data_IF_487202671106
#
_entry.id   IF_487202671106
#
_cell.length_a   1.000
_cell.length_b   1.000
_cell.length_c   1.000
_cell.angle_alpha   90.00
_cell.angle_beta   90.00
_cell.angle_gamma   90.00
#
_symmetry.space_group_name_H-M   'P 1'
#
loop_
_entity.id
_entity.type
_entity.pdbx_description
1 polymer ?
#
# COMPACT_ATOMS: atom_id res chain seq x y z
N UNK A 1 19.87 -4.60 -11.47
CA UNK A 1 20.32 -3.72 -10.42
C UNK A 1 21.73 -3.54 -10.32
N UNK A 2 23.28 -4.20 -10.96
CA UNK A 2 23.96 -3.85 -10.73
C UNK A 2 24.34 -2.77 -11.73
N UNK A 3 23.72 -2.42 -13.25
CA UNK A 3 24.28 -0.61 -13.95
C UNK A 3 24.12 0.28 -13.31
N UNK A 4 22.08 0.03 -12.87
CA UNK A 4 21.79 1.64 -12.23
C UNK A 4 23.26 1.53 -11.03
N UNK A 5 23.20 0.57 -9.79
CA UNK A 5 24.50 0.82 -9.12
C UNK A 5 25.39 1.73 -9.14
N UNK A 6 26.07 0.92 -10.35
CA UNK A 6 27.38 1.36 -11.00
C UNK A 6 27.12 2.72 -10.95
N UNK A 7 26.55 2.93 -11.89
CA UNK A 7 25.89 4.54 -12.59
C UNK A 7 25.59 5.34 -11.08
N UNK A 8 24.84 5.40 -10.46
CA UNK A 8 24.64 5.98 -8.68
C UNK A 8 26.24 6.27 -8.94
N UNK A 9 26.85 5.56 -7.77
CA UNK A 9 28.44 5.12 -7.66
C UNK A 9 28.91 5.87 -8.63
N UNK A 10 29.05 5.86 -9.92
CA UNK A 10 29.78 6.99 -10.49
C UNK A 10 29.13 8.80 -10.29
N UNK A 11 28.52 8.73 -9.48
CA UNK A 11 27.45 9.90 -9.15
C UNK A 11 26.53 10.96 -10.21
N UNK A 12 26.83 10.05 -10.99
CA UNK A 12 25.61 10.25 -12.30
C UNK A 12 23.93 10.12 -11.99
N UNK A 13 23.48 10.74 -11.21
CA UNK A 13 22.54 10.70 -9.92
C UNK A 13 20.92 10.72 -10.98
N UNK A 14 20.81 11.72 -11.95
CA UNK A 14 19.67 11.94 -13.22
C UNK A 14 19.56 10.50 -14.04
N UNK A 15 20.95 10.00 -14.61
CA UNK A 15 20.86 9.13 -15.01
C UNK A 15 20.22 8.07 -14.42
N UNK A 16 20.85 7.10 -13.20
CA UNK A 16 20.77 6.52 -12.14
C UNK A 16 19.53 6.44 -11.61
N UNK A 17 18.67 7.50 -11.57
CA UNK A 17 17.48 7.89 -11.16
C UNK A 17 16.45 7.35 -12.25
N UNK A 18 16.93 7.72 -13.77
CA UNK A 18 16.10 7.14 -14.85
C UNK A 18 15.75 5.86 -14.79
N UNK A 19 16.77 4.68 -14.40
CA UNK A 19 16.67 3.98 -14.99
C UNK A 19 16.13 2.73 -13.77
N UNK A 20 16.35 3.83 -12.24
CA UNK A 20 15.33 3.36 -11.38
C UNK A 20 13.72 3.50 -11.27
N UNK A 21 13.66 4.54 -12.04
CA UNK A 21 11.95 4.89 -12.74
C UNK A 21 11.56 3.65 -13.26
N UNK A 22 12.13 3.02 -14.27
CA UNK A 22 12.31 1.97 -15.68
C UNK A 22 11.51 0.98 -14.47
N UNK A 23 12.91 0.57 -14.26
CA UNK A 23 12.89 -0.77 -12.76
C UNK A 23 11.45 -0.83 -11.84
N UNK A 24 11.48 0.95 -11.54
CA UNK A 24 9.95 0.83 -10.54
C UNK A 24 8.71 0.37 -11.16
N UNK A 25 8.60 1.02 -12.60
CA UNK A 25 6.99 1.58 -12.71
C UNK A 25 6.77 0.52 -14.36
N UNK A 26 7.94 0.32 -14.97
CA UNK A 26 8.09 -0.69 -16.17
C UNK A 26 7.72 -2.20 -16.02
N UNK A 27 9.36 -2.41 -14.98
CA UNK A 27 9.42 -3.97 -14.74
C UNK A 27 8.69 -4.24 -13.19
N UNK A 28 7.61 -3.00 -12.59
CA UNK A 28 6.83 -3.37 -11.49
C UNK A 28 7.64 -3.73 -10.07
N UNK A 29 9.39 -3.38 -10.32
CA UNK A 29 10.37 -4.45 -9.37
C UNK A 29 11.22 -3.47 -8.64
N UNK A 30 11.64 -3.72 -7.44
CA UNK A 30 13.02 -3.11 -7.07
C UNK A 30 12.92 -3.38 -5.42
N UNK A 31 13.96 -2.65 -4.82
CA UNK A 31 14.77 -3.32 -3.78
C UNK A 31 14.65 -2.32 -2.69
N UNK A 32 14.61 -2.05 -1.72
CA UNK A 32 14.64 -1.47 -0.47
C UNK A 32 15.87 -0.35 -0.26
N UNK A 33 17.38 -0.71 -0.83
CA UNK A 33 18.30 0.01 -0.79
C UNK A 33 17.82 0.78 -2.29
N UNK A 34 17.35 0.12 -3.43
CA UNK A 34 16.91 1.31 -4.42
C UNK A 34 15.94 2.54 -4.40
N UNK A 35 14.92 1.85 -3.63
CA UNK A 35 13.85 3.40 -3.30
C UNK A 35 14.87 4.24 -2.14
N UNK A 36 15.84 3.85 -1.15
CA UNK A 36 16.02 4.85 -0.49
C UNK A 36 17.04 5.92 -1.59
N UNK A 37 17.73 5.09 -2.55
CA UNK A 37 18.80 5.60 -3.62
C UNK A 37 17.88 6.76 -4.51
N UNK A 38 16.89 6.33 -4.75
CA UNK A 38 15.70 6.70 -5.23
C UNK A 38 15.30 8.48 -4.60
N UNK A 39 15.04 7.79 -3.31
CA UNK A 39 14.66 9.36 -2.23
C UNK A 39 15.80 10.45 -2.15
N UNK A 40 17.02 9.83 -2.14
CA UNK A 40 18.01 10.85 -1.86
C UNK A 40 18.23 11.07 -3.05
N UNK A 41 18.09 10.79 -4.57
CA UNK A 41 18.00 11.50 -5.52
C UNK A 41 16.92 12.36 -5.73
N UNK A 42 15.66 12.38 -5.37
CA UNK A 42 14.52 13.29 -5.84
C UNK A 42 15.07 14.61 -4.84
N UNK A 43 15.73 14.33 -3.87
CA UNK A 43 15.46 15.01 -2.18
C UNK A 43 16.51 16.25 -3.17
N UNK A 44 17.78 15.45 -3.38
CA UNK A 44 18.88 16.20 -4.13
C UNK A 44 18.39 17.45 -5.27
N UNK A 45 17.27 16.87 -6.23
CA UNK A 45 16.96 17.53 -7.15
C UNK A 45 16.14 18.33 -6.57
N UNK A 46 15.45 18.43 -4.98
CA UNK A 46 14.53 19.35 -5.02
C UNK A 46 13.21 19.00 -4.96
N UNK A 47 12.70 17.72 -5.72
CA UNK A 47 11.85 17.19 -5.60
C UNK A 47 10.79 16.23 -4.37
N UNK A 48 10.37 17.12 -3.62
CA UNK A 48 10.00 16.51 -2.33
C UNK A 48 9.19 15.99 -2.53
N UNK A 49 8.53 15.97 -3.34
CA UNK A 49 7.24 14.97 -3.64
C UNK A 49 7.21 13.41 -4.03
N UNK A 50 8.29 13.30 -5.06
CA UNK A 50 8.70 11.84 -5.12
C UNK A 50 10.03 11.45 -4.13
N UNK A 51 10.46 12.17 -3.33
CA UNK A 51 10.94 11.64 -2.40
C UNK A 51 10.37 11.16 -1.50
N UNK A 52 9.41 11.73 -1.07
CA UNK A 52 8.48 11.52 0.11
C UNK A 52 7.56 10.10 -0.87
N UNK A 53 7.30 10.02 -1.40
CA UNK A 53 6.74 8.96 -2.55
C UNK A 53 7.95 7.54 -2.14
N UNK A 54 8.86 7.88 -2.48
CA UNK A 54 9.87 6.72 -2.66
C UNK A 54 10.49 6.32 -1.11
N UNK A 55 10.46 7.04 -0.50
CA UNK A 55 10.50 6.75 1.04
C UNK A 55 9.46 5.45 2.04
N UNK A 56 8.29 6.92 1.16
CA UNK A 56 6.73 5.99 1.81
C UNK A 56 6.65 4.78 1.20
N UNK A 57 7.21 3.91 0.10
CA UNK A 57 7.47 2.88 -0.68
C UNK A 57 8.18 1.94 -0.08
N UNK A 58 9.55 2.76 0.37
CA UNK A 58 10.71 1.91 1.78
C UNK A 58 9.74 1.56 3.22
N UNK A 59 9.12 2.42 3.40
CA UNK A 59 8.56 2.11 4.93
C UNK A 59 7.63 1.02 4.93
N UNK A 60 6.63 0.98 3.94
CA UNK A 60 5.97 0.07 3.05
C UNK A 60 6.60 -1.78 3.97
N UNK A 61 8.11 -1.55 3.78
CA UNK A 61 8.94 -3.07 3.62
C UNK A 61 9.44 -3.22 5.09
N UNK A 62 9.71 -1.44 4.94
CA UNK A 62 10.80 -1.19 6.65
C UNK A 62 10.05 -0.10 7.63
N UNK A 63 9.50 -0.64 8.21
CA UNK A 63 8.43 0.52 9.01
C UNK A 63 9.34 0.92 10.09
N UNK A 64 10.17 1.85 9.85
CA UNK A 64 11.43 2.47 11.10
C UNK A 64 10.11 4.20 11.38
N UNK A 65 10.17 4.56 12.20
CA UNK A 65 10.11 6.43 12.78
C UNK A 65 11.01 7.14 11.95
N UNK A 66 11.99 6.66 11.71
CA UNK A 66 12.91 7.56 11.20
C UNK A 66 12.73 8.27 9.68
N UNK A 67 11.62 7.26 9.28
CA UNK A 67 11.54 7.64 7.64
C UNK A 67 10.49 8.36 7.85
N UNK A 68 9.32 8.45 8.21
CA UNK A 68 8.14 9.52 8.82
C UNK A 68 9.34 10.53 9.23
N UNK A 69 9.96 10.56 10.22
CA UNK A 69 10.69 11.89 10.53
C UNK A 69 11.55 12.53 9.30
N UNK A 70 12.00 11.96 8.44
CA UNK A 70 12.73 12.36 7.47
C UNK A 70 11.45 13.19 6.09
N UNK A 71 10.11 12.22 6.35
CA UNK A 71 9.32 12.76 5.21
C UNK A 71 8.97 14.10 5.65
N UNK A 72 8.66 14.18 7.14
CA UNK A 72 8.10 15.32 7.62
C UNK A 72 9.45 16.34 7.06
N UNK A 73 10.59 15.99 7.66
CA UNK A 73 11.47 16.94 7.28
C UNK A 73 11.61 17.59 5.73
N UNK A 74 11.40 16.44 5.15
CA UNK A 74 11.38 17.19 3.50
C UNK A 74 10.18 18.09 2.92
N UNK A 75 9.01 18.14 4.04
CA UNK A 75 7.79 18.31 3.55
C UNK A 75 7.36 19.69 4.44
N UNK A 76 8.07 20.05 5.13
CA UNK A 76 7.76 21.39 6.29
C UNK A 76 6.93 20.75 7.05
N UNK A 77 6.55 19.70 7.39
CA UNK A 77 5.12 18.99 8.03
C UNK A 77 5.47 18.59 9.41
N UNK A 78 4.57 19.27 10.79
CA UNK A 78 4.59 18.82 11.67
C UNK A 78 3.68 17.23 11.85
N UNK A 79 3.20 16.46 11.36
CA UNK A 79 2.28 15.61 12.07
C UNK A 79 1.91 14.77 9.92
N UNK A 80 1.89 13.84 10.08
CA UNK A 80 1.50 12.74 8.63
C UNK A 80 0.76 11.95 8.90
N UNK A 81 -0.52 12.21 8.13
CA UNK A 81 -1.51 11.09 7.76
C UNK A 81 -0.92 9.90 7.20
N UNK A 82 -2.01 9.05 8.13
CA UNK A 82 -1.87 7.76 7.09
C UNK A 82 -0.48 6.71 7.75
N UNK A 83 0.40 7.30 8.48
CA UNK A 83 1.40 6.10 9.02
C UNK A 83 1.61 5.53 10.33
N UNK A 84 0.56 5.82 10.88
CA UNK A 84 0.05 5.18 12.37
C UNK A 84 -0.28 3.70 12.03
N UNK A 85 0.50 2.96 12.52
CA UNK A 85 0.10 1.37 12.54
C UNK A 85 -0.32 1.33 13.75
N UNK A 86 -1.32 0.82 14.10
CA UNK A 86 -2.42 0.30 14.94
C UNK A 86 -1.78 -1.01 15.60
N UNK A 87 -2.05 -1.64 16.61
CA UNK A 87 -1.78 -3.36 17.01
C UNK A 87 -2.69 -4.18 16.09
N UNK A 88 -3.89 -3.50 15.78
CA UNK A 88 -4.83 -4.33 14.65
C UNK A 88 -4.63 -3.78 12.90
N UNK A 89 -4.12 -2.59 12.85
CA UNK A 89 -3.26 -2.78 11.51
C UNK A 89 -2.58 -3.41 10.90
N UNK A 90 -1.54 -3.68 12.11
CA UNK A 90 -0.31 -4.31 12.05
C UNK A 90 -0.83 -6.74 11.97
N UNK A 91 -1.71 -6.75 12.73
CA UNK A 91 -2.37 -7.72 12.47
C UNK A 91 -3.13 -8.07 11.49
N UNK A 92 -4.03 -6.97 10.97
CA UNK A 92 -4.54 -7.15 9.49
C UNK A 92 -3.54 -7.39 8.36
N UNK A 93 -1.96 -6.80 8.13
CA UNK A 93 -1.52 -6.87 7.62
C UNK A 93 -0.74 -8.46 7.41
N UNK A 94 -0.46 -9.16 8.35
CA UNK A 94 -0.04 -9.94 8.61
C UNK A 94 -1.07 -11.13 7.84
N UNK A 95 -2.44 -10.79 8.24
CA UNK A 95 -3.34 -11.61 7.64
C UNK A 95 -2.96 -11.49 6.05
N UNK A 96 -3.28 -10.65 5.48
CA UNK A 96 -2.96 -10.02 4.17
C UNK A 96 -1.95 -10.45 3.82
N UNK A 97 -0.86 -10.70 4.31
CA UNK A 97 0.67 -11.17 3.44
C UNK A 97 0.07 -12.65 3.56
N UNK A 98 -0.04 -12.85 4.17
CA UNK A 98 -0.50 -14.72 4.37
C UNK A 98 -1.72 -15.09 3.70
N UNK A 99 -2.82 -14.15 2.91
CA UNK A 99 -3.85 -14.40 2.12
C UNK A 99 -4.07 -15.72 1.42
N UNK A 100 -2.95 -15.75 0.91
CA UNK A 100 -2.96 -16.71 -0.03
C UNK A 100 -2.89 -18.03 0.33
N UNK A 101 -1.54 -18.10 1.32
CA UNK A 101 -1.40 -19.55 1.99
C UNK A 101 -2.36 -19.62 2.95
N UNK A 102 -2.97 -19.28 3.33
CA UNK A 102 -4.37 -19.31 4.25
C UNK A 102 -5.50 -19.93 3.68
N UNK A 103 -5.76 -19.35 2.44
CA UNK A 103 -6.93 -19.58 1.68
C UNK A 103 -6.59 -20.78 0.90
N UNK A 104 -5.36 -21.11 0.46
CA UNK A 104 -5.00 -22.49 -0.23
C UNK A 104 -5.21 -23.56 0.61
N UNK A 105 -4.60 -23.03 1.54
CA UNK A 105 -4.40 -24.02 2.90
C UNK A 105 -5.66 -24.67 3.21
N UNK A 106 -6.83 -23.68 3.59
CA UNK A 106 -8.01 -23.32 4.08
C UNK A 106 -9.01 -24.54 3.11
N UNK A 107 -8.65 -24.06 1.85
CA UNK A 107 -9.32 -25.08 0.13
C UNK A 107 -8.80 -26.47 0.30
N UNK A 108 -7.45 -26.70 0.55
CA UNK A 108 -7.11 -28.12 0.66
C UNK A 108 -7.54 -28.76 1.50
N UNK A 109 -7.70 -28.04 2.71
CA UNK A 109 -8.67 -29.04 4.21
C UNK A 109 -9.56 -29.19 3.86
N UNK A 110 -10.25 -28.68 3.33
CA UNK A 110 -11.86 -28.60 3.06
C UNK A 110 -12.01 -29.77 1.43
N UNK A 111 -10.90 -29.53 0.95
CA UNK A 111 -11.56 -30.84 -0.22
C UNK A 111 -10.77 -32.31 0.93
N UNK A 112 -10.21 -32.65 1.84
CA UNK A 112 -9.94 -33.41 1.95
C UNK A 112 -10.78 -34.15 2.72
N UNK A 113 -11.48 -33.09 3.52
CA UNK A 113 -12.55 -33.58 4.70
C UNK A 113 -13.96 -33.72 3.91
N UNK A 114 -14.03 -33.02 2.59
CA UNK A 114 -15.14 -33.29 1.57
C UNK A 114 -15.07 -35.28 0.86
N UNK A 115 -13.47 -35.21 0.46
CA UNK A 115 -12.91 -36.75 0.47
C UNK A 115 -13.72 -38.09 1.43
N UNK A 116 -12.81 -37.33 2.69
CA UNK A 116 -13.29 -38.50 4.12
C UNK A 116 -15.02 -38.55 3.95
N UNK A 117 -15.80 -37.56 4.07
CA UNK A 117 -17.21 -37.76 4.04
C UNK A 117 -17.99 -39.00 2.68
N UNK A 118 -17.08 -39.23 1.86
CA UNK A 118 -17.32 -39.92 0.57
C UNK A 118 -16.37 -41.15 0.91
N UNK A 119 -15.59 -41.25 2.22
CA UNK A 119 -14.68 -42.71 2.27
C UNK A 119 -14.99 -43.35 2.97
N UNK A 120 -15.64 -42.11 4.06
CA UNK A 120 -16.33 -43.30 5.55
C UNK A 120 -17.88 -42.73 5.81
N UNK A 121 -18.53 -43.15 4.87
CA UNK A 121 -19.67 -43.23 5.00
C UNK A 121 -20.53 -42.84 6.38
N UNK A 122 -20.23 -44.27 7.39
CA UNK A 122 -20.78 -43.91 8.90
C UNK A 122 -20.21 -43.03 9.64
N UNK A 123 -19.07 -41.97 9.48
CA UNK A 123 -19.02 -41.12 10.07
C UNK A 123 -18.98 -39.78 9.61
N UNK A 124 -19.79 -39.46 8.52
CA UNK A 124 -19.92 -38.52 7.42
C UNK A 124 -20.26 -36.78 8.65
N UNK A 125 -20.87 -37.31 9.31
CA UNK A 125 -21.00 -36.15 10.15
C UNK A 125 -19.66 -35.80 11.19
N UNK A 126 -18.94 -36.38 11.51
CA UNK A 126 -17.49 -35.99 11.91
C UNK A 126 -16.56 -35.54 10.80
N UNK A 127 -16.58 -35.37 9.56
CA UNK A 127 -16.14 -34.67 8.43
C UNK A 127 -17.04 -34.09 8.11
N UNK A 128 -18.11 -33.50 8.25
CA UNK A 128 -18.50 -32.87 7.77
C UNK A 128 -18.20 -31.28 8.10
N UNK A 129 -18.40 -31.09 9.93
CA UNK A 129 -18.50 -29.99 10.64
C UNK A 129 -16.85 -29.11 10.28
N UNK A 130 -15.91 -29.94 10.03
CA UNK A 130 -14.59 -29.34 9.43
C UNK A 130 -14.56 -28.96 8.03
N UNK A 131 -15.43 -29.79 7.35
CA UNK A 131 -15.39 -29.15 5.93
C UNK A 131 -16.26 -28.15 5.37
N UNK A 132 -17.37 -27.26 6.53
CA UNK A 132 -17.60 -26.50 6.48
C UNK A 132 -16.68 -25.16 6.71
N UNK A 133 -16.38 -25.52 8.26
CA UNK A 133 -15.49 -24.56 8.75
C UNK A 133 -14.11 -23.70 7.86
N UNK A 134 -13.70 -25.13 7.09
CA UNK A 134 -13.08 -24.75 6.10
C UNK A 134 -13.27 -23.86 4.72
N UNK A 135 -14.28 -24.09 4.31
CA UNK A 135 -15.26 -23.72 3.48
C UNK A 135 -15.57 -21.86 3.68
N UNK A 136 -15.83 -21.92 5.49
CA UNK A 136 -16.09 -20.35 5.82
C UNK A 136 -15.06 -19.56 5.88
N UNK A 137 -13.95 -20.50 6.29
CA UNK A 137 -12.74 -19.61 6.48
C UNK A 137 -12.08 -19.54 4.82
N UNK A 138 -11.94 -20.23 4.08
CA UNK A 138 -12.12 -20.02 2.75
C UNK A 138 -12.71 -18.92 1.73
N UNK A 139 -14.29 -19.06 2.02
CA UNK A 139 -15.35 -18.56 1.66
C UNK A 139 -14.91 -16.90 2.09
N UNK A 140 -14.55 -16.43 3.34
CA UNK A 140 -14.23 -15.39 4.14
C UNK A 140 -13.00 -14.57 4.01
N UNK A 141 -11.89 -15.52 3.79
CA UNK A 141 -10.30 -14.97 3.20
C UNK A 141 -10.81 -14.10 1.95
N UNK A 142 -10.96 -15.10 1.15
CA UNK A 142 -11.38 -14.83 -0.27
C UNK A 142 -12.06 -13.88 -0.54
N UNK A 143 -13.41 -13.04 -0.06
CA UNK A 143 -13.96 -12.49 -0.06
C UNK A 143 -13.92 -11.23 0.45
N UNK A 144 -13.57 -10.85 1.92
CA UNK A 144 -13.53 -10.15 2.54
C UNK A 144 -11.67 -9.27 3.43
N UNK A 145 -10.77 -10.40 3.06
CA UNK A 145 -9.12 -10.26 3.16
C UNK A 145 -9.16 -9.56 2.15
N UNK A 146 -8.99 -8.57 1.47
CA UNK A 146 -8.32 -7.39 0.34
C UNK A 146 -7.53 -6.24 0.95
N UNK A 147 -6.14 -6.39 0.65
CA UNK A 147 -5.36 -5.00 0.81
C UNK A 147 -5.81 -4.32 0.29
N UNK A 148 -6.77 -2.89 1.02
CA UNK A 148 -6.45 -1.61 0.98
C UNK A 148 -5.81 -0.96 -0.40
N UNK A 149 -6.24 0.21 -1.42
CA UNK A 149 -5.73 0.70 -2.30
C UNK A 149 -5.22 1.68 -1.06
N UNK A 150 -4.04 1.81 -1.15
CA UNK A 150 -3.08 3.29 -0.61
C UNK A 150 -2.61 4.35 -1.77
N UNK A 151 -2.26 5.60 -1.46
CA UNK A 151 -1.80 6.10 -2.12
C UNK A 151 -1.28 7.51 -1.37
N UNK A 152 0.12 8.06 -2.20
CA UNK A 152 1.28 8.96 -1.34
C UNK A 152 0.53 10.63 -1.94
N UNK A 153 0.60 11.61 -1.39
CA UNK A 153 -0.04 12.81 -1.88
C UNK A 153 1.45 13.59 -2.20
N UNK A 154 1.46 13.18 -4.13
CA UNK A 154 3.00 13.61 -4.21
C UNK A 154 3.09 15.05 -4.50
N UNK A 155 1.58 15.51 -5.10
CA UNK A 155 1.72 17.27 -5.59
C UNK A 155 1.92 17.98 -3.89
N UNK A 156 1.96 19.47 -3.99
CA UNK A 156 2.45 20.10 -2.92
C UNK A 156 1.92 21.67 -3.73
N UNK A 157 0.81 22.16 -2.93
CA UNK A 157 -0.15 22.32 -2.09
C UNK A 157 -1.27 21.84 -2.74
N UNK A 158 -1.70 20.67 -2.15
CA UNK A 158 -2.92 19.87 -3.04
C UNK A 158 -4.15 19.99 -1.64
N UNK A 159 -5.91 20.22 -2.45
CA UNK A 159 -6.75 20.48 -2.01
C UNK A 159 -7.73 18.99 -1.54
N UNK A 160 -8.04 18.89 -0.56
CA UNK A 160 -8.72 17.75 -0.20
C UNK A 160 -10.50 18.51 0.38
N UNK A 161 -11.36 17.92 -0.62
CA UNK A 161 -12.50 18.49 -0.84
C UNK A 161 -13.81 17.65 -0.33
N UNK A 162 -14.67 17.99 0.36
CA UNK A 162 -15.71 16.99 1.05
C UNK A 162 -16.86 16.60 -0.45
N UNK A 163 -16.23 16.63 -1.18
CA UNK A 163 -17.32 16.14 -2.84
C UNK A 163 -16.35 15.98 -4.01
N UNK A 164 -16.93 15.59 -4.78
CA UNK A 164 -16.09 15.02 -6.00
C UNK A 164 -16.33 16.01 -6.87
N UNK A 165 -16.16 17.08 -6.79
CA UNK A 165 -16.09 18.47 -7.45
C UNK A 165 -14.98 19.84 -7.10
N UNK A 166 -14.68 20.45 -8.17
CA UNK A 166 -14.23 21.63 -8.18
C UNK A 166 -14.80 22.71 -7.47
N UNK A 167 -16.68 22.76 -7.03
CA UNK A 167 -17.64 23.40 -6.11
C UNK A 167 -18.03 22.63 -4.90
N UNK A 168 -17.16 21.98 -4.81
CA UNK A 168 -17.17 21.18 -3.38
C UNK A 168 -16.19 22.45 -2.17
N UNK A 169 -16.83 22.05 -0.83
CA UNK A 169 -16.14 22.57 -0.14
C UNK A 169 -15.13 22.55 0.20
N UNK A 170 -13.50 22.70 0.57
CA UNK A 170 -12.10 22.96 0.93
C UNK A 170 -12.50 22.28 2.34
N UNK A 171 -12.41 20.91 2.64
CA UNK A 171 -11.82 19.95 3.98
C UNK A 171 -10.30 20.61 4.34
N UNK A 172 -9.64 20.39 3.67
CA UNK A 172 -8.14 20.74 3.85
C UNK A 172 -7.54 21.54 2.62
N UNK A 173 -6.26 22.58 2.98
CA UNK A 173 -5.04 22.15 2.07
C UNK A 173 -4.00 21.71 2.66
N UNK A 174 -3.23 20.94 1.98
CA UNK A 174 -2.08 19.57 2.50
C UNK A 174 -1.26 19.87 1.86
N UNK A 175 -0.02 19.61 2.46
CA UNK A 175 1.60 19.33 1.77
C UNK A 175 1.69 18.04 0.96
N UNK A 176 2.54 17.65 0.35
CA UNK A 176 3.02 16.11 -0.08
C UNK A 176 3.62 15.56 1.03
N UNK A 177 2.93 14.01 0.65
CA UNK A 177 3.69 13.16 2.04
C UNK A 177 3.08 12.77 3.12
N UNK A 178 2.01 12.76 2.97
CA UNK A 178 0.44 12.09 3.39
C UNK A 178 0.33 10.96 2.87
N UNK A 179 0.00 9.67 3.93
CA UNK A 179 -0.57 8.39 3.05
C UNK A 179 -2.38 8.13 3.25
N UNK A 180 -2.75 7.80 2.16
CA UNK A 180 -4.26 7.79 2.41
C UNK A 180 -4.27 6.70 1.62
N UNK A 181 -5.62 6.11 2.68
CA UNK A 181 -6.56 4.93 2.21
C UNK A 181 -7.71 5.38 0.98
N UNK A 182 -7.65 4.79 -0.08
CA UNK A 182 -8.52 5.19 -1.39
C UNK A 182 -9.49 4.20 -1.09
N UNK A 183 -11.15 4.65 -1.32
CA UNK A 183 -11.65 3.82 -1.07
C UNK A 183 -12.65 3.64 -2.15
N UNK A 184 -13.28 4.11 -3.28
CA UNK A 184 -13.16 4.59 -4.75
C UNK A 184 -12.32 5.41 -5.49
N UNK A 185 -12.72 5.34 -6.85
CA UNK A 185 -12.29 6.41 -7.76
C UNK A 185 -13.72 6.53 -8.78
N UNK A 186 -13.79 8.18 -8.69
CA UNK A 186 -15.14 8.50 -9.72
C UNK A 186 -14.08 9.83 -10.92
N UNK A 187 -14.06 9.31 -12.29
CA UNK A 187 -13.60 10.45 -13.12
C UNK A 187 -12.17 10.93 -12.57
N UNK A 188 -12.26 11.89 -12.04
CA UNK A 188 -10.86 12.74 -11.92
C UNK A 188 -10.62 12.62 -10.49
N UNK A 189 -11.20 12.10 -10.06
CA UNK A 189 -11.18 12.04 -7.69
C UNK A 189 -11.04 10.89 -7.89
N UNK A 190 -10.14 10.16 -6.18
CA UNK A 190 -10.39 9.50 -5.44
C UNK A 190 -11.03 9.65 -4.55
N UNK A 191 -11.75 8.87 -4.04
CA UNK A 191 -12.21 8.94 -2.52
C UNK A 191 -11.88 8.30 -1.73
N UNK A 192 -11.29 9.19 -0.53
CA UNK A 192 -9.80 8.58 0.56
C UNK A 192 -10.82 8.84 2.00
N UNK A 193 -9.95 8.14 2.57
CA UNK A 193 -10.37 8.17 4.07
C UNK A 193 -9.24 9.51 4.70
N UNK A 194 -10.09 10.37 5.04
CA UNK A 194 -9.14 11.40 6.18
C UNK A 194 -9.61 12.04 7.48
N UNK A 195 -8.93 11.41 8.47
CA UNK A 195 -9.68 11.51 9.39
C UNK A 195 -10.43 10.11 9.16
N UNK A 196 -11.76 10.76 10.26
CA UNK A 196 -12.99 10.15 10.49
C UNK A 196 -13.91 10.34 9.47
N UNK A 197 -13.55 10.88 8.55
CA UNK A 197 -14.50 10.86 7.34
C UNK A 197 -14.07 10.93 6.25
N UNK A 198 -14.95 10.81 4.99
CA UNK A 198 -14.35 10.62 3.80
C UNK A 198 -14.53 12.04 2.82
N UNK A 199 -13.41 11.97 2.12
CA UNK A 199 -13.21 13.12 1.36
C UNK A 199 -12.77 12.68 -0.38
N UNK A 200 -12.06 13.78 -1.01
CA UNK A 200 -12.15 13.74 -1.83
C UNK A 200 -10.73 14.26 -2.73
N UNK A 201 -10.28 13.92 -3.04
CA UNK A 201 -8.82 14.41 -3.70
C UNK A 201 -8.48 14.29 -5.22
N UNK A 202 -7.84 14.78 -6.25
CA UNK A 202 -7.57 14.96 -7.27
C UNK A 202 -6.88 13.34 -7.78
N UNK A 203 -6.57 12.81 -8.54
CA UNK A 203 -6.26 11.68 -8.84
C UNK A 203 -4.49 12.11 -9.19
N UNK A 204 -4.53 13.24 -10.13
CA UNK A 204 -3.44 14.05 -10.63
C UNK A 204 -2.37 14.34 -9.41
N UNK A 205 -2.62 14.43 -7.95
CA UNK A 205 -2.20 14.48 -7.00
C UNK A 205 -1.17 13.66 -5.73
N UNK A 206 -2.43 12.42 -6.43
CA UNK A 206 -1.88 10.61 -5.29
C UNK A 206 -0.96 10.02 -6.97
N UNK A 207 -0.33 9.84 -5.73
CA UNK A 207 0.81 8.23 -6.50
C UNK A 207 0.44 7.16 -5.90
N UNK A 208 -0.18 6.32 -6.51
CA UNK A 208 -0.23 4.28 -5.83
C UNK A 208 0.60 4.01 -5.43
N UNK A 209 0.49 3.28 -4.14
CA UNK A 209 1.94 2.99 -3.79
C UNK A 209 1.33 1.02 -3.46
#
# INVERSE_FOLDING_TARGET
MSTADSIFSEKKYKEALQLYETILYEEEAYSPAMLLKMGFISEGLGDYGKASLYLSKYYDYNPNPEVIDKIKSLTGQVSLEGYQVSDQDRFLRLLLDYKTIITGTAALLMLVFLILVFVFPKKRTVFYYPALLFLVVTFASNNFLNKPDTGIITGGPVLIMDSPSAAGNLVRRVEAGHRVTISSSKDIWYQIKWGNKDAYIRKSDISKI
#
